data_IF_418612074495
#
_entry.id   IF_418612074495
#
_cell.length_a   1.000
_cell.length_b   1.000
_cell.length_c   1.000
_cell.angle_alpha   90.00
_cell.angle_beta   90.00
_cell.angle_gamma   90.00
#
_symmetry.space_group_name_H-M   'P 1'
#
loop_
_entity.id
_entity.type
_entity.pdbx_description
1 polymer ?
#
# COMPACT_ATOMS: atom_id res chain seq x y z
N UNK A 1 3.85 31.78 6.71
CA UNK A 1 4.79 30.78 6.83
C UNK A 1 4.58 29.48 5.86
N UNK A 2 2.73 29.70 4.90
CA UNK A 2 2.02 28.57 4.84
C UNK A 2 1.64 28.76 3.21
N UNK A 3 2.53 29.27 2.17
CA UNK A 3 2.15 28.75 1.02
C UNK A 3 3.21 27.96 0.49
N UNK A 4 4.62 27.79 0.70
CA UNK A 4 5.59 26.80 0.39
C UNK A 4 5.48 25.12 0.82
N UNK A 5 4.58 25.20 1.76
CA UNK A 5 4.20 23.34 2.66
C UNK A 5 3.43 22.95 2.13
N UNK A 6 2.20 23.65 1.62
CA UNK A 6 1.06 23.68 0.82
C UNK A 6 1.51 22.67 -0.86
N UNK A 7 2.56 23.66 -1.44
CA UNK A 7 3.21 23.52 -2.35
C UNK A 7 3.91 22.13 -3.03
N UNK A 8 4.00 21.91 -1.55
CA UNK A 8 5.13 20.23 -1.22
C UNK A 8 4.68 19.58 -1.08
N UNK A 9 3.23 19.57 -0.63
CA UNK A 9 2.13 18.46 0.10
C UNK A 9 1.32 18.41 -0.85
N UNK A 10 1.21 19.19 -2.42
CA UNK A 10 0.34 18.82 -3.50
C UNK A 10 1.20 17.64 -4.38
N UNK A 11 2.33 18.14 -4.43
CA UNK A 11 3.43 17.51 -5.13
C UNK A 11 3.44 16.47 -4.77
N UNK A 12 3.96 16.33 -3.34
CA UNK A 12 3.70 14.28 -2.81
C UNK A 12 2.77 13.83 -3.35
N UNK A 13 1.50 14.54 -3.32
CA UNK A 13 0.36 13.45 -3.22
C UNK A 13 0.13 13.08 -5.12
N UNK A 14 1.08 14.04 -5.61
CA UNK A 14 0.41 14.12 -7.42
C UNK A 14 1.77 13.25 -7.45
N UNK A 15 2.70 13.07 -6.77
CA UNK A 15 3.85 11.83 -6.92
C UNK A 15 3.03 10.24 -6.20
N UNK A 16 2.28 10.02 -5.38
CA UNK A 16 1.80 9.03 -4.92
C UNK A 16 0.64 8.75 -6.38
N UNK A 17 -0.53 9.68 -6.27
CA UNK A 17 -1.77 9.22 -7.33
C UNK A 17 -0.74 8.60 -8.12
N UNK A 18 0.33 9.07 -9.35
CA UNK A 18 1.12 8.75 -10.15
C UNK A 18 1.60 7.52 -10.00
N UNK A 19 2.67 7.08 -9.41
CA UNK A 19 2.82 5.84 -8.41
C UNK A 19 1.74 4.35 -8.22
N UNK A 20 0.87 5.00 -7.92
CA UNK A 20 -0.57 4.09 -7.70
C UNK A 20 -1.27 3.68 -8.56
N UNK A 21 -1.37 4.75 -10.07
CA UNK A 21 -1.97 4.66 -11.16
C UNK A 21 -0.68 3.54 -12.22
N UNK A 22 0.92 3.64 -12.01
CA UNK A 22 1.43 3.13 -12.43
C UNK A 22 1.73 1.94 -11.83
N UNK A 23 0.75 1.53 -10.99
CA UNK A 23 0.77 0.35 -10.67
C UNK A 23 -0.48 -0.67 -10.96
N UNK A 24 -1.37 0.35 -10.25
CA UNK A 24 -3.01 -0.13 -11.49
C UNK A 24 -2.87 -0.63 -12.51
N UNK A 25 -2.35 0.23 -13.56
CA UNK A 25 -1.81 -0.20 -15.04
C UNK A 25 -1.28 -1.35 -15.12
N UNK A 26 0.08 -1.53 -14.35
CA UNK A 26 0.56 -3.23 -14.58
C UNK A 26 -0.13 -4.06 -13.78
N UNK A 27 -0.95 -4.12 -12.65
CA UNK A 27 -2.07 -4.67 -11.72
C UNK A 27 -2.88 -5.46 -13.91
N UNK A 28 -3.42 -4.73 -13.96
CA UNK A 28 -4.18 -4.87 -14.99
C UNK A 28 -3.25 -5.44 -16.05
N UNK A 29 -2.21 -5.21 -16.84
CA UNK A 29 -1.66 -6.01 -17.66
C UNK A 29 -1.26 -7.45 -16.92
N UNK A 30 -0.44 -7.91 -16.23
CA UNK A 30 -0.53 -8.64 -15.33
C UNK A 30 -1.81 -9.74 -15.43
N UNK A 31 -2.98 -8.92 -15.27
CA UNK A 31 -4.28 -9.96 -15.18
C UNK A 31 -4.71 -10.53 -16.54
N UNK A 32 -4.52 -9.42 -17.42
CA UNK A 32 -4.39 -9.63 -18.94
C UNK A 32 -3.99 -11.24 -19.21
N UNK A 33 -2.31 -10.63 -18.93
CA UNK A 33 -1.14 -12.02 -19.07
C UNK A 33 -1.85 -12.90 -18.78
N UNK A 34 -2.32 -13.64 -17.71
CA UNK A 34 -2.77 -14.49 -16.82
C UNK A 34 -4.25 -14.67 -17.50
N UNK A 35 -4.97 -14.21 -17.30
CA UNK A 35 -6.25 -14.44 -18.40
C UNK A 35 -5.71 -15.35 -19.86
N UNK A 36 -4.58 -14.69 -20.13
CA UNK A 36 -4.63 -15.51 -21.33
C UNK A 36 -3.51 -17.02 -21.26
N UNK A 37 -2.66 -17.20 -20.41
CA UNK A 37 -2.20 -17.95 -19.59
C UNK A 37 -3.33 -18.78 -18.98
N UNK A 38 -4.74 -19.00 -18.68
CA UNK A 38 -5.62 -19.28 -18.25
C UNK A 38 -6.10 -19.77 -19.41
N UNK A 39 -6.29 -19.18 -20.66
CA UNK A 39 -6.93 -19.55 -21.87
C UNK A 39 -6.66 -20.77 -22.67
N UNK A 40 -5.78 -21.56 -22.15
CA UNK A 40 -4.98 -22.81 -22.39
C UNK A 40 -4.11 -22.14 -24.22
N UNK A 41 -3.32 -21.00 -24.53
CA UNK A 41 -2.35 -21.20 -25.20
C UNK A 41 -1.29 -21.37 -24.57
N UNK A 42 -0.57 -22.41 -25.89
CA UNK A 42 0.69 -22.76 -25.57
C UNK A 42 1.75 -21.77 -25.05
N UNK A 43 2.34 -21.56 -23.77
CA UNK A 43 3.35 -20.19 -23.29
C UNK A 43 4.70 -21.01 -23.14
N UNK A 44 5.41 -20.13 -23.57
CA UNK A 44 6.81 -20.24 -23.78
C UNK A 44 7.22 -20.58 -22.02
N UNK A 45 8.52 -21.27 -21.55
CA UNK A 45 8.97 -21.42 -20.78
C UNK A 45 9.27 -19.93 -19.91
N UNK A 46 9.96 -18.82 -21.31
CA UNK A 46 10.12 -17.67 -20.54
C UNK A 46 8.75 -16.62 -20.38
N UNK A 47 8.13 -16.96 -21.02
CA UNK A 47 6.60 -15.88 -20.92
C UNK A 47 6.03 -16.32 -19.59
N UNK A 48 6.50 -17.96 -18.90
CA UNK A 48 5.80 -18.25 -17.26
C UNK A 48 6.91 -17.58 -16.42
N UNK A 49 8.28 -17.32 -16.74
CA UNK A 49 9.45 -16.53 -16.13
C UNK A 49 9.01 -15.20 -16.07
N UNK A 50 8.70 -14.50 -16.91
CA UNK A 50 8.55 -13.25 -16.53
C UNK A 50 7.01 -12.77 -16.08
N UNK A 51 5.97 -13.88 -16.38
CA UNK A 51 4.92 -13.55 -15.14
C UNK A 51 5.46 -13.39 -13.61
N UNK A 52 5.66 -14.76 -14.00
CA UNK A 52 5.97 -14.90 -12.11
C UNK A 52 7.28 -13.29 -11.30
N UNK A 53 7.74 -13.19 -12.26
CA UNK A 53 8.76 -11.98 -11.81
C UNK A 53 8.07 -10.66 -11.68
N UNK A 54 6.93 -10.53 -12.40
CA UNK A 54 6.03 -9.50 -12.79
C UNK A 54 5.38 -9.60 -11.71
N UNK A 55 4.75 -10.73 -10.85
CA UNK A 55 3.85 -10.89 -10.07
C UNK A 55 4.71 -10.83 -8.47
N UNK A 56 5.77 -11.02 -8.41
CA UNK A 56 6.77 -10.62 -7.35
C UNK A 56 6.90 -9.82 -7.47
N UNK A 57 7.19 -8.53 -8.54
CA UNK A 57 7.21 -7.28 -8.74
C UNK A 57 6.46 -6.42 -8.00
N UNK A 58 5.84 -6.96 -8.49
CA UNK A 58 3.70 -6.45 -8.00
C UNK A 58 3.78 -6.52 -6.65
N UNK A 59 3.98 -7.65 -6.20
CA UNK A 59 3.56 -8.21 -4.40
C UNK A 59 4.86 -6.99 -3.71
N UNK A 60 5.87 -7.16 -3.87
CA UNK A 60 7.10 -6.09 -3.34
C UNK A 60 6.50 -4.40 -3.43
N UNK A 61 6.01 -4.46 -4.54
CA UNK A 61 5.55 -2.83 -4.82
C UNK A 61 4.37 -2.72 -3.53
N UNK A 62 3.47 -4.02 -3.52
CA UNK A 62 2.44 -3.52 -2.96
C UNK A 62 2.67 -3.82 -1.38
N UNK A 63 3.91 -4.48 -0.90
CA UNK A 63 4.00 -4.59 0.71
C UNK A 63 4.44 -2.89 0.93
N UNK A 64 5.66 -2.75 0.00
CA UNK A 64 6.29 -1.18 0.18
C UNK A 64 5.23 -0.02 0.57
N UNK A 65 4.38 -0.33 -0.46
CA UNK A 65 2.69 1.06 -0.53
C UNK A 65 2.18 0.72 0.93
N UNK A 66 2.20 -0.56 1.62
CA UNK A 66 1.48 -0.88 3.15
C UNK A 66 2.22 -0.06 3.59
N UNK A 67 3.39 -0.12 3.98
CA UNK A 67 4.65 0.53 4.71
C UNK A 67 4.18 1.60 4.98
N UNK A 68 4.46 2.44 3.76
CA UNK A 68 4.71 4.02 3.71
C UNK A 68 3.36 4.43 3.84
N UNK A 69 1.89 3.73 4.09
CA UNK A 69 0.87 4.09 4.02
C UNK A 69 0.61 3.60 5.82
N UNK A 70 1.48 2.88 6.12
CA UNK A 70 1.32 2.92 7.98
C UNK A 70 1.92 4.04 7.86
N UNK A 71 3.53 4.05 8.10
CA UNK A 71 3.93 5.19 8.42
C UNK A 71 3.35 7.06 8.04
N UNK A 72 2.55 7.05 7.39
CA UNK A 72 1.50 8.17 7.00
C UNK A 72 0.81 8.40 8.09
N UNK A 73 0.20 7.13 7.88
CA UNK A 73 -1.19 7.11 8.79
C UNK A 73 -0.45 7.07 10.74
N UNK A 74 0.40 6.98 10.94
CA UNK A 74 1.25 6.91 12.34
C UNK A 74 1.44 8.74 12.18
N UNK A 75 2.48 9.12 11.63
CA UNK A 75 2.34 10.42 11.41
C UNK A 75 1.72 11.48 11.55
N UNK A 76 0.60 11.43 10.83
CA UNK A 76 -1.16 12.11 10.80
C UNK A 76 -1.66 11.61 12.42
N UNK A 77 -1.30 10.62 12.85
CA UNK A 77 -1.79 10.42 14.46
C UNK A 77 -1.04 11.19 15.35
N UNK A 78 0.40 11.10 15.00
CA UNK A 78 0.74 12.21 16.29
C UNK A 78 0.62 13.99 15.83
N UNK A 79 0.55 14.41 14.61
CA UNK A 79 0.29 15.25 14.24
C UNK A 79 -1.12 15.90 14.42
N UNK A 80 -2.03 14.99 14.76
CA UNK A 80 -3.24 15.30 15.45
C UNK A 80 -3.19 15.31 17.25
N UNK A 81 -2.96 14.06 17.44
CA UNK A 81 -2.22 14.26 18.76
C UNK A 81 -1.88 16.16 20.02
N UNK A 82 -0.40 16.22 18.63
CA UNK A 82 0.05 17.23 18.83
C UNK A 82 -0.97 18.70 18.96
N UNK A 83 -2.00 18.48 17.95
CA UNK A 83 -3.22 19.72 17.28
C UNK A 83 -4.10 19.73 18.93
N UNK A 84 -4.44 18.55 19.27
CA UNK A 84 -5.03 18.14 20.91
C UNK A 84 -4.62 18.80 21.59
N UNK A 85 -3.44 18.80 21.90
CA UNK A 85 -2.61 19.24 23.18
C UNK A 85 -2.69 20.63 23.47
N UNK A 86 -2.69 21.43 21.85
CA UNK A 86 -2.61 23.10 21.70
C UNK A 86 -4.11 23.38 22.30
N UNK A 87 -5.17 22.47 21.57
CA UNK A 87 -6.56 22.73 21.41
C UNK A 87 -6.87 22.85 22.74
N UNK A 88 -6.61 21.61 23.91
CA UNK A 88 -6.34 22.14 25.50
C UNK A 88 -6.04 22.91 26.08
N UNK A 89 -5.31 23.43 25.57
CA UNK A 89 -4.31 24.64 26.22
C UNK A 89 -5.13 25.95 26.01
N UNK A 90 -5.96 26.17 25.18
CA UNK A 90 -6.68 27.21 24.67
C UNK A 90 -7.91 27.45 25.07
N UNK A 91 -8.53 26.16 25.83
CA UNK A 91 -9.52 25.85 26.22
C UNK A 91 -10.70 25.49 25.21
N UNK A 92 -10.30 24.85 23.78
CA UNK A 92 -10.88 24.33 22.88
C UNK A 92 -11.09 23.07 23.17
N UNK A 93 -11.49 22.14 23.94
CA UNK A 93 -12.05 20.93 24.46
C UNK A 93 -12.59 20.13 23.20
N UNK A 94 -13.94 20.18 23.46
CA UNK A 94 -14.70 19.41 21.75
C UNK A 94 -13.86 19.59 20.84
N UNK A 95 -13.17 20.32 20.46
CA UNK A 95 -11.97 20.39 19.11
C UNK A 95 -10.97 19.41 19.17
N UNK A 96 -10.11 19.44 20.87
CA UNK A 96 -9.15 18.30 21.01
C UNK A 96 -9.50 16.94 21.38
N UNK A 97 -10.78 16.53 21.88
CA UNK A 97 -11.65 15.34 21.41
C UNK A 97 -11.64 14.75 19.57
N UNK A 98 -12.16 15.84 19.38
CA UNK A 98 -12.19 15.56 18.20
C UNK A 98 -10.97 14.94 17.23
N UNK A 99 -9.47 15.90 17.61
CA UNK A 99 -8.05 15.00 17.25
C UNK A 99 -7.82 14.19 17.75
N UNK A 100 -8.34 13.53 18.99
CA UNK A 100 -7.83 12.23 19.66
C UNK A 100 -8.86 11.32 18.73
N UNK A 101 -9.90 11.31 18.61
CA UNK A 101 -10.52 10.40 18.45
C UNK A 101 -10.04 10.25 16.71
N UNK A 102 -9.68 11.03 15.70
CA UNK A 102 -9.28 10.97 14.96
C UNK A 102 -7.20 10.16 14.66
N UNK A 103 -6.99 10.45 15.77
CA UNK A 103 -5.17 10.02 16.00
C UNK A 103 -5.67 8.33 16.30
N UNK A 104 -7.11 7.86 16.91
CA UNK A 104 -6.89 6.77 17.46
C UNK A 104 -7.02 6.30 16.08
N UNK A 105 -8.28 6.92 14.93
CA UNK A 105 -8.48 5.91 13.94
C UNK A 105 -7.02 5.83 13.30
N UNK A 106 -6.12 7.25 12.72
CA UNK A 106 -5.04 7.22 12.24
C UNK A 106 -3.87 5.64 13.06
N UNK A 107 -4.04 5.67 14.27
CA UNK A 107 -3.14 4.53 14.58
C UNK A 107 -3.34 3.49 14.28
N UNK A 108 -5.00 3.18 14.22
CA UNK A 108 -5.55 1.83 13.87
C UNK A 108 -5.85 1.23 12.43
N UNK A 109 -5.58 2.40 11.90
CA UNK A 109 -5.24 2.06 10.36
C UNK A 109 -3.63 1.75 9.78
N UNK A 110 -3.25 2.44 10.76
CA UNK A 110 -1.66 2.15 10.56
C UNK A 110 -1.52 0.63 11.12
N UNK A 111 -1.89 0.15 12.45
CA UNK A 111 -1.65 -1.24 12.50
C UNK A 111 -2.04 -2.00 11.71
N UNK A 112 -3.36 -1.74 11.14
CA UNK A 112 -3.83 -2.65 9.93
C UNK A 112 -3.12 -2.90 8.64
N UNK A 113 -2.25 -1.57 7.95
CA UNK A 113 -1.47 -1.15 7.16
C UNK A 113 -0.37 -1.94 7.40
N UNK A 114 0.58 -2.39 8.55
CA UNK A 114 1.69 -2.46 9.28
C UNK A 114 1.59 -4.28 8.99
N UNK A 115 -0.03 -5.09 9.86
CA UNK A 115 -0.04 -6.09 9.68
C UNK A 115 -0.45 -7.00 8.71
N UNK A 116 -1.26 -5.79 7.56
CA UNK A 116 -1.35 -6.30 6.19
C UNK A 116 0.76 -6.51 4.96
N UNK A 117 1.08 -5.53 5.66
CA UNK A 117 2.38 -6.20 5.31
C UNK A 117 3.38 -7.27 5.42
N UNK A 118 3.26 -7.29 6.67
CA UNK A 118 4.06 -8.68 7.56
C UNK A 118 2.66 -9.86 6.92
N UNK A 119 2.04 -9.79 6.90
CA UNK A 119 1.26 -11.37 6.37
C UNK A 119 1.59 -11.80 5.14
N UNK A 120 1.58 -10.68 4.05
CA UNK A 120 2.14 -10.42 2.69
C UNK A 120 3.57 -11.09 2.96
N UNK A 121 4.64 -10.80 3.52
CA UNK A 121 5.92 -11.28 3.94
C UNK A 121 5.83 -12.87 4.34
N UNK A 122 5.07 -13.03 5.28
CA UNK A 122 5.09 -14.54 5.53
C UNK A 122 4.24 -15.57 4.52
N UNK A 123 3.57 -15.41 3.60
CA UNK A 123 2.99 -16.68 2.59
C UNK A 123 4.02 -16.59 1.64
N UNK A 124 4.85 -17.67 1.90
CA UNK A 124 5.38 -18.38 0.92
C UNK A 124 4.67 -18.22 -0.80
N UNK A 125 5.69 -17.97 -1.61
CA UNK A 125 4.73 -18.37 -3.01
C UNK A 125 4.37 -18.91 -3.62
N UNK A 126 3.15 -19.06 -3.39
CA UNK A 126 2.67 -20.69 -4.18
C UNK A 126 3.30 -21.59 -5.07
N UNK A 127 3.66 -22.98 -4.21
CA UNK A 127 4.68 -23.58 -4.64
C UNK A 127 3.86 -24.28 -6.14
N UNK A 128 4.22 -24.03 -7.30
CA UNK A 128 3.51 -24.73 -7.92
C UNK A 128 4.20 -25.81 -8.32
N UNK A 129 2.79 -26.65 -7.63
CA UNK A 129 3.09 -28.45 -7.43
C UNK A 129 3.40 -28.64 -9.11
N UNK A 130 4.52 -28.92 -9.53
CA UNK A 130 5.20 -29.39 -10.59
C UNK A 130 4.17 -30.63 -10.63
N UNK A 131 3.23 -30.66 -11.86
CA UNK A 131 2.34 -32.26 -11.56
C UNK A 131 3.26 -33.46 -12.04
N UNK A 132 3.55 -34.64 -11.57
CA UNK A 132 4.65 -35.21 -12.01
C UNK A 132 4.01 -36.02 -13.36
N UNK A 133 4.08 -35.99 -14.44
CA UNK A 133 4.28 -36.69 -15.60
C UNK A 133 4.63 -38.50 -15.43
N UNK A 134 3.56 -38.39 -15.71
CA UNK A 134 4.14 -40.51 -15.42
C UNK A 134 3.65 -41.14 -16.77
N UNK A 135 4.91 -42.07 -16.79
CA UNK A 135 4.96 -42.22 -18.57
C UNK A 135 3.89 -43.23 -18.91
#
# INVERSE_FOLDING_TARGET
MTERQSAAHGRREKQAATRARAAADRARELRARLERLQAGEPSSPDDVRDARLAVERALAAGILALENAADAHARAAAAHRSAAVLLDRVGRHAQADAHRLAADADDADAMADAASSQESHRRPPPQTQEQPTDP
#
